data_IF_822612248558
#
_entry.id   IF_822612248558
#
_cell.length_a   1.000
_cell.length_b   1.000
_cell.length_c   1.000
_cell.angle_alpha   90.00
_cell.angle_beta   90.00
_cell.angle_gamma   90.00
#
_symmetry.space_group_name_H-M   'P 1'
#
loop_
_entity.id
_entity.type
_entity.pdbx_description
1 polymer ?
#
# COMPACT_ATOMS: atom_id res chain seq x y z
N UNK A 1 13.39 -7.43 6.46
CA UNK A 1 13.11 -5.96 5.92
C UNK A 1 11.78 -5.35 5.98
N UNK A 2 11.07 -5.45 5.57
CA UNK A 2 9.46 -4.77 5.76
C UNK A 2 9.18 -4.96 7.22
N UNK A 3 9.26 -6.09 7.87
CA UNK A 3 9.33 -6.30 9.24
C UNK A 3 10.09 -5.21 10.50
N UNK A 4 11.42 -5.17 9.97
CA UNK A 4 12.22 -4.26 10.67
C UNK A 4 11.91 -2.98 10.20
N UNK A 5 11.84 -2.58 8.84
CA UNK A 5 11.40 -1.67 8.86
C UNK A 5 10.16 -0.88 9.40
N UNK A 6 9.36 -1.34 9.00
CA UNK A 6 7.78 -1.10 10.21
C UNK A 6 7.82 -1.81 11.83
N UNK A 7 8.82 -2.27 12.43
CA UNK A 7 9.22 -2.06 13.76
C UNK A 7 9.84 -0.93 14.70
N UNK A 8 10.61 -0.28 13.38
CA UNK A 8 11.23 0.49 13.88
C UNK A 8 10.58 2.34 14.30
N UNK A 9 9.45 2.21 13.60
CA UNK A 9 8.25 2.93 13.51
C UNK A 9 6.81 2.59 14.24
N UNK A 10 7.02 1.70 15.52
CA UNK A 10 5.71 1.14 15.93
C UNK A 10 5.08 2.11 16.60
N UNK A 11 3.80 2.22 16.27
CA UNK A 11 2.85 3.35 16.92
C UNK A 11 2.62 4.54 15.73
N UNK A 12 3.31 4.16 14.67
CA UNK A 12 3.22 5.49 13.45
C UNK A 12 2.05 4.52 12.26
N UNK A 13 1.41 5.51 11.90
CA UNK A 13 0.79 5.13 10.38
C UNK A 13 1.57 5.03 9.25
N UNK A 14 0.81 3.43 8.50
CA UNK A 14 1.76 3.43 7.72
C UNK A 14 0.70 2.67 6.13
N UNK A 15 1.74 2.29 4.56
CA UNK A 15 1.05 1.85 3.84
C UNK A 15 2.20 1.33 3.40
N UNK A 16 1.67 -1.04 2.99
CA UNK A 16 2.65 -1.38 2.56
C UNK A 16 2.16 -1.61 1.37
N UNK A 17 2.85 -1.51 0.29
CA UNK A 17 2.15 -1.80 -1.09
C UNK A 17 2.69 -3.43 -1.79
N UNK A 18 1.35 -3.99 -2.18
CA UNK A 18 2.02 -5.46 -2.60
C UNK A 18 1.21 -5.26 -3.70
N UNK A 19 2.16 -6.92 -4.56
CA UNK A 19 1.76 -6.81 -5.65
C UNK A 19 0.24 -7.66 -6.28
N UNK A 20 0.36 -8.64 -5.46
CA UNK A 20 -1.18 -9.38 -4.98
C UNK A 20 -2.25 -8.96 -4.26
N UNK A 21 -3.22 -9.93 -3.95
CA UNK A 21 -4.22 -9.76 -3.33
C UNK A 21 -3.62 -10.72 -2.38
N UNK A 22 -2.61 -12.20 -2.50
CA UNK A 22 -2.79 -13.17 -1.65
C UNK A 22 -1.39 -12.35 -0.56
N UNK A 23 -0.73 -11.64 -1.87
CA UNK A 23 0.45 -11.14 -0.85
C UNK A 23 0.29 -10.16 0.76
N UNK A 24 -0.76 -9.24 -0.04
CA UNK A 24 -1.42 -8.31 0.54
C UNK A 24 -1.94 -8.81 1.97
N UNK A 25 -2.83 -9.92 1.84
CA UNK A 25 -3.04 -10.98 3.42
C UNK A 25 -2.05 -11.14 3.69
N UNK A 26 -1.11 -12.27 3.00
CA UNK A 26 0.18 -12.60 4.15
C UNK A 26 0.94 -11.91 4.83
N UNK A 27 1.31 -10.24 3.53
CA UNK A 27 1.83 -9.43 4.45
C UNK A 27 1.42 -8.73 5.95
N UNK A 28 0.02 -8.89 5.67
CA UNK A 28 -0.53 -8.18 6.73
C UNK A 28 -0.48 -9.29 8.06
N UNK A 29 -1.15 -10.37 7.75
CA UNK A 29 -0.91 -11.56 9.05
C UNK A 29 0.73 -11.79 9.15
N UNK A 30 1.49 -11.50 8.68
CA UNK A 30 3.14 -11.52 9.00
C UNK A 30 3.16 -10.42 9.86
N UNK A 31 3.32 -9.18 9.44
CA UNK A 31 3.24 -8.44 10.24
C UNK A 31 2.36 -8.05 11.44
N UNK A 32 1.33 -8.43 11.62
CA UNK A 32 0.53 -8.49 12.97
C UNK A 32 0.83 -9.74 13.56
N UNK A 33 1.60 -10.46 13.53
CA UNK A 33 2.34 -11.96 14.44
C UNK A 33 3.62 -11.28 14.54
N UNK A 34 4.76 -10.92 13.75
CA UNK A 34 6.03 -10.27 14.13
C UNK A 34 6.08 -9.13 15.02
N UNK A 35 5.05 -8.23 15.10
CA UNK A 35 5.25 -7.10 15.74
C UNK A 35 4.24 -6.66 16.55
N UNK A 36 3.58 -8.32 17.49
CA UNK A 36 2.67 -8.03 18.46
C UNK A 36 3.39 -7.64 19.74
N UNK A 37 4.62 -8.07 19.72
CA UNK A 37 5.58 -7.57 21.17
C UNK A 37 5.59 -5.75 20.91
N UNK A 38 5.32 -4.88 20.23
CA UNK A 38 5.39 -3.78 20.01
C UNK A 38 3.65 -3.34 19.85
N UNK A 39 3.01 -3.71 19.66
CA UNK A 39 1.44 -3.46 19.81
C UNK A 39 0.85 -3.06 18.23
N UNK A 40 1.93 -3.36 17.53
CA UNK A 40 1.95 -2.57 15.67
C UNK A 40 0.12 -3.80 15.80
N UNK A 41 -0.37 -3.05 14.61
CA UNK A 41 -1.31 -3.79 14.24
C UNK A 41 -1.47 -3.16 12.39
N UNK A 42 -2.01 -4.63 11.56
CA UNK A 42 -1.69 -5.01 10.13
C UNK A 42 -3.10 -5.41 9.82
N UNK A 43 -3.77 -4.85 8.74
CA UNK A 43 -4.52 -5.11 8.06
C UNK A 43 -4.64 -5.22 6.50
N UNK A 44 -5.36 -5.89 5.02
CA UNK A 44 -4.86 -5.84 4.35
C UNK A 44 -6.01 -5.29 3.84
N UNK A 45 -5.49 -4.63 2.73
CA UNK A 45 -7.04 -4.09 2.03
C UNK A 45 -6.65 -4.26 0.01
N UNK A 46 -7.77 -4.59 -0.44
CA UNK A 46 -7.59 -4.88 -1.91
C UNK A 46 -8.77 -4.66 -2.73
N UNK A 47 -9.17 -4.91 -3.99
CA UNK A 47 -10.25 -5.04 -5.10
C UNK A 47 -11.70 -6.09 -4.38
N UNK A 48 -10.46 -7.49 -3.87
CA UNK A 48 -11.45 -8.90 -3.85
C UNK A 48 -12.08 -8.84 -2.17
N UNK A 49 -12.49 -7.69 -1.52
CA UNK A 49 -12.73 -7.58 -0.42
C UNK A 49 -13.77 -6.98 -0.78
N UNK A 50 -15.01 -7.13 0.36
CA UNK A 50 -16.47 -6.86 0.33
C UNK A 50 -16.61 -4.97 0.40
N UNK A 51 -17.30 -3.96 -0.13
CA UNK A 51 -17.67 -3.03 0.51
C UNK A 51 -17.31 -2.65 1.68
N UNK A 52 -18.12 -3.14 2.45
CA UNK A 52 -18.31 -3.65 3.72
C UNK A 52 -16.66 -3.08 4.72
N UNK A 53 -15.97 -4.43 4.05
CA UNK A 53 -14.95 -4.54 5.04
C UNK A 53 -14.17 -3.75 4.54
N UNK A 54 -13.90 -3.07 3.51
CA UNK A 54 -13.06 -2.24 3.30
C UNK A 54 -13.47 -0.94 3.89
N UNK A 55 -14.65 -0.55 3.71
CA UNK A 55 -14.83 0.71 4.48
C UNK A 55 -14.91 0.61 6.38
N UNK A 56 -15.02 -0.69 6.82
CA UNK A 56 -14.46 -1.14 8.06
C UNK A 56 -13.27 -0.72 8.36
N UNK A 57 -12.34 -1.34 7.56
CA UNK A 57 -10.60 -1.23 7.50
C UNK A 57 -10.11 0.09 7.61
N UNK A 58 -10.86 0.73 6.43
CA UNK A 58 -10.48 2.44 5.96
C UNK A 58 -10.68 3.22 7.52
N UNK A 59 -12.21 2.96 7.82
CA UNK A 59 -12.53 3.89 8.82
C UNK A 59 -11.33 3.36 10.50
N UNK A 60 -11.13 2.13 10.52
CA UNK A 60 -10.03 1.96 12.06
C UNK A 60 -8.63 2.47 11.42
N UNK A 61 -8.13 2.49 10.26
CA UNK A 61 -6.98 3.03 9.57
C UNK A 61 -6.72 4.47 10.31
N UNK A 62 -8.19 5.00 9.47
CA UNK A 62 -8.40 6.72 9.19
C UNK A 62 -8.55 7.18 11.56
N UNK A 63 -8.99 5.77 11.74
CA UNK A 63 -9.27 7.05 13.63
C UNK A 63 -7.79 6.21 14.53
N UNK A 64 -7.38 5.79 13.81
CA UNK A 64 -5.67 5.43 14.93
C UNK A 64 -5.65 4.41 15.06
N UNK A 65 -6.84 3.16 15.04
CA UNK A 65 -6.61 1.72 15.65
C UNK A 65 -6.05 0.87 15.00
N UNK A 66 -6.08 1.19 13.25
CA UNK A 66 -4.55 0.26 12.95
C UNK A 66 -3.74 1.28 12.57
N UNK A 67 -2.58 0.39 12.69
CA UNK A 67 -1.43 1.25 12.19
C UNK A 67 -0.90 1.29 10.53
N UNK A 68 -1.33 -0.12 10.35
CA UNK A 68 -0.58 -0.46 8.96
C UNK A 68 -1.74 -0.82 8.13
N UNK A 69 -1.61 -0.38 6.69
CA UNK A 69 -2.72 -1.23 6.15
C UNK A 69 -1.56 -1.78 4.50
N UNK A 70 -2.22 -3.22 4.31
CA UNK A 70 -1.17 -3.97 3.25
C UNK A 70 -1.78 -4.19 1.90
N UNK A 71 -1.46 -3.14 1.26
CA UNK A 71 -2.79 -3.30 0.17
C UNK A 71 -2.11 -3.40 -1.44
N UNK A 72 -2.70 -4.07 -2.26
CA UNK A 72 -2.73 -3.45 -3.78
C UNK A 72 -3.04 -2.07 -3.86
N UNK A 73 -2.39 -1.83 -5.29
CA UNK A 73 -2.93 -0.70 -5.92
C UNK A 73 -4.42 -0.19 -6.15
N UNK A 74 -5.15 -0.86 -5.73
CA UNK A 74 -6.41 -0.73 -5.28
C UNK A 74 -6.81 0.34 -4.50
N UNK A 75 -5.75 0.38 -3.45
CA UNK A 75 -5.98 1.21 -2.25
C UNK A 75 -5.51 2.63 -2.10
N UNK A 76 -5.79 3.39 -3.43
CA UNK A 76 -5.44 4.52 -4.36
C UNK A 76 -6.21 5.66 -4.65
N UNK A 77 -8.02 4.90 -4.40
CA UNK A 77 -8.46 6.17 -4.61
C UNK A 77 -9.83 6.72 -3.39
N UNK A 78 -9.28 7.90 -3.23
CA UNK A 78 -9.36 8.66 -1.80
C UNK A 78 -8.89 8.19 -0.19
N UNK A 79 -8.01 7.92 -0.17
CA UNK A 79 -7.57 7.87 0.70
C UNK A 79 -7.31 9.38 0.83
N UNK A 80 -7.04 10.09 2.27
CA UNK A 80 -6.91 11.36 2.66
C UNK A 80 -6.76 10.94 4.18
N UNK A 81 -5.85 10.48 4.38
CA UNK A 81 -5.11 10.52 5.89
C UNK A 81 -3.61 11.19 5.74
N UNK A 82 -3.85 12.61 6.49
CA UNK A 82 -2.43 13.55 6.30
C UNK A 82 -1.01 12.98 7.09
N UNK A 83 -1.43 12.34 8.13
CA UNK A 83 -0.52 11.59 9.55
C UNK A 83 0.21 10.19 8.77
N UNK A 84 0.43 9.59 7.20
CA UNK A 84 0.99 8.67 6.96
C UNK A 84 3.07 8.64 7.08
N UNK A 85 3.42 8.29 8.11
CA UNK A 85 4.36 8.34 8.39
C UNK A 85 5.40 7.74 7.25
N UNK A 86 4.84 6.74 6.39
CA UNK A 86 5.93 6.01 6.12
C UNK A 86 5.19 5.48 5.18
N UNK A 87 5.50 5.14 2.92
CA UNK A 87 5.23 4.31 3.00
C UNK A 87 6.23 3.24 1.89
N UNK A 88 5.97 2.02 1.98
CA UNK A 88 6.92 0.78 1.84
C UNK A 88 6.20 0.31 0.74
N UNK A 89 6.89 -0.01 -0.42
CA UNK A 89 6.44 -1.12 -1.88
C UNK A 89 7.62 -2.61 -1.33
N UNK A 90 6.53 -3.74 -0.97
CA UNK A 90 7.02 -4.42 -0.85
C UNK A 90 7.15 -5.39 -2.22
N UNK A 91 6.98 -5.14 -3.74
CA UNK A 91 7.16 -5.31 -4.59
C UNK A 91 7.34 -3.96 -5.55
N UNK A 92 7.58 -4.08 -7.10
CA UNK A 92 8.22 -3.08 -7.79
C UNK A 92 6.98 -2.47 -8.26
N UNK A 93 6.75 -1.58 -8.03
CA UNK A 93 5.93 -0.76 -8.83
C UNK A 93 5.93 -0.51 -10.59
N UNK A 94 4.66 -0.22 -11.51
CA UNK A 94 4.84 -0.43 -12.40
C UNK A 94 5.23 0.76 -12.84
N UNK A 95 5.50 1.22 -12.97
CA UNK A 95 5.86 2.91 -13.05
C UNK A 95 6.09 3.93 -12.12
N UNK A 96 6.81 5.25 -12.22
CA UNK A 96 6.95 6.15 -12.14
C UNK A 96 5.93 7.04 -11.85
N UNK A 97 4.88 7.27 -12.15
CA UNK A 97 3.82 7.58 -12.04
C UNK A 97 3.05 7.02 -10.90
N UNK A 98 2.83 5.99 -11.18
CA UNK A 98 1.90 4.90 -10.09
C UNK A 98 3.20 5.01 -8.62
N UNK A 99 4.26 5.07 -8.89
CA UNK A 99 5.24 4.95 -7.54
C UNK A 99 4.97 6.27 -6.83
N UNK A 100 5.01 7.48 -7.67
CA UNK A 100 4.99 8.93 -7.03
C UNK A 100 3.41 9.07 -6.73
N UNK A 101 2.39 8.79 -7.41
CA UNK A 101 0.91 8.55 -6.47
C UNK A 101 1.03 8.00 -5.39
N UNK A 102 1.64 6.86 -4.98
CA UNK A 102 1.48 5.83 -4.07
C UNK A 102 2.53 6.33 -2.87
N UNK A 103 3.39 6.82 -3.06
CA UNK A 103 4.45 7.45 -2.47
C UNK A 103 4.32 8.65 -2.03
N UNK A 104 3.42 9.58 -2.51
CA UNK A 104 2.70 10.77 -1.84
C UNK A 104 1.58 10.64 -1.03
N UNK A 105 1.83 9.90 -0.95
CA UNK A 105 0.34 9.42 0.50
C UNK A 105 1.16 9.93 1.78
N UNK A 106 2.87 9.73 1.83
CA UNK A 106 3.02 9.74 3.07
C UNK A 106 3.76 11.36 3.52
N UNK A 107 3.14 11.87 4.56
CA UNK A 107 3.74 12.98 4.75
C UNK A 107 3.07 14.72 4.49
N UNK A 108 1.18 13.98 3.99
CA UNK A 108 0.54 15.04 3.51
C UNK A 108 0.67 16.21 4.99
N UNK A 109 0.89 16.50 5.74
CA UNK A 109 0.73 17.34 7.10
C UNK A 109 1.80 18.04 7.05
N UNK A 110 2.71 17.92 5.99
CA UNK A 110 3.99 18.52 5.93
C UNK A 110 5.26 18.05 6.63
N UNK A 111 4.96 17.08 7.75
CA UNK A 111 5.96 16.16 8.22
C UNK A 111 7.00 15.53 7.92
N UNK A 112 7.84 14.76 8.53
CA UNK A 112 8.69 13.89 8.14
C UNK A 112 8.32 12.77 7.66
N UNK A 113 8.48 12.22 6.60
CA UNK A 113 8.01 10.99 6.63
C UNK A 113 9.31 10.24 5.34
N UNK A 114 8.90 8.68 5.24
CA UNK A 114 9.82 7.85 4.76
C UNK A 114 8.49 6.96 3.57
N UNK A 115 9.56 6.98 2.21
CA UNK A 115 9.44 5.77 1.39
C UNK A 115 10.56 4.97 1.05
N UNK A 116 10.08 3.35 0.99
CA UNK A 116 11.51 2.73 0.79
C UNK A 116 10.07 1.82 -0.34
N UNK A 117 11.30 1.35 -1.17
CA UNK A 117 11.05 0.45 -2.31
C UNK A 117 11.29 -0.70 -2.08
N UNK A 118 11.13 -1.75 -1.92
CA UNK A 118 12.25 -3.10 -2.11
C UNK A 118 11.88 -3.74 -3.38
N UNK A 119 13.77 -3.57 -4.35
CA UNK A 119 13.85 -3.86 -5.48
C UNK A 119 14.87 -5.04 -5.36
N UNK A 120 14.38 -5.91 -6.38
CA UNK A 120 15.60 -7.18 -7.03
C UNK A 120 15.18 -6.97 -8.60
N UNK A 121 16.11 -7.04 -9.50
CA UNK A 121 16.20 -7.46 -10.80
C UNK A 121 14.96 -8.78 -11.59
N UNK A 122 15.08 -9.19 -10.61
CA UNK A 122 13.74 -10.79 -10.72
C UNK A 122 12.22 -10.08 -10.67
N UNK A 123 12.05 -9.23 -9.77
CA UNK A 123 11.05 -8.83 -9.76
C UNK A 123 10.06 -7.73 -10.97
N UNK A 124 11.18 -7.21 -11.99
CA UNK A 124 10.57 -7.10 -13.24
C UNK A 124 10.01 -7.87 -13.97
N UNK A 125 10.94 -9.29 -14.35
CA UNK A 125 9.46 -10.03 -15.01
C UNK A 125 8.74 -10.70 -14.29
N UNK A 126 8.57 -10.68 -12.56
CA UNK A 126 7.18 -10.76 -12.14
C UNK A 126 6.20 -9.74 -12.33
N UNK A 127 6.15 -8.48 -12.77
CA UNK A 127 5.67 -7.79 -13.21
C UNK A 127 5.32 -7.46 -14.87
N UNK A 128 6.12 -8.03 -15.46
CA UNK A 128 5.95 -8.25 -16.88
C UNK A 128 4.62 -9.11 -17.17
N UNK A 129 5.16 -10.40 -16.76
CA UNK A 129 4.07 -11.45 -16.45
C UNK A 129 2.65 -10.74 -16.43
N UNK A 130 2.47 -9.98 -14.89
CA UNK A 130 1.04 -9.78 -14.44
C UNK A 130 1.02 -8.39 -15.63
N UNK A 131 1.36 -7.45 -16.33
CA UNK A 131 1.47 -6.62 -16.96
C UNK A 131 0.69 -7.44 -18.23
N UNK A 132 1.23 -8.23 -18.99
CA UNK A 132 0.65 -9.39 -20.05
C UNK A 132 -0.27 -9.82 -19.96
N UNK A 133 -0.99 -10.61 -18.97
CA UNK A 133 -1.59 -11.20 -18.24
C UNK A 133 -1.51 -12.56 -18.31
N UNK A 134 -2.36 -13.21 -18.20
CA UNK A 134 -2.51 -15.17 -17.97
C UNK A 134 -3.26 -15.65 -19.12
N UNK A 135 -3.49 -16.74 -19.94
CA UNK A 135 -4.30 -17.71 -20.67
C UNK A 135 -4.45 -16.70 -21.60
N UNK A 136 -5.81 -17.12 -21.98
CA UNK A 136 -6.74 -16.36 -23.08
C UNK A 136 -6.90 -14.63 -22.77
N UNK A 137 -7.02 -14.19 -21.65
CA UNK A 137 -6.38 -12.64 -21.44
C UNK A 137 -5.17 -12.32 -21.19
N UNK A 138 -4.34 -12.48 -22.46
CA UNK A 138 -3.28 -12.14 -23.06
C UNK A 138 -3.51 -10.75 -23.61
N UNK A 139 -2.60 -9.62 -22.47
CA UNK A 139 -2.63 -8.20 -23.21
C UNK A 139 -1.45 -8.02 -24.29
N UNK A 140 -2.04 -7.49 -25.58
CA UNK A 140 -1.30 -7.20 -27.05
C UNK A 140 -0.97 -5.71 -27.25
N UNK A 141 -0.32 -5.25 -28.13
CA UNK A 141 -0.51 -3.89 -28.87
C UNK A 141 0.39 -3.06 -27.89
N UNK A 142 -0.11 -1.96 -28.81
CA UNK A 142 0.70 -0.46 -28.43
C UNK A 142 0.33 -0.14 -26.49
N UNK A 143 -0.71 -0.39 -26.14
CA UNK A 143 -1.04 -0.11 -24.82
C UNK A 143 -0.19 -1.06 -23.75
N UNK A 144 0.25 -2.70 -24.55
CA UNK A 144 1.07 -3.37 -22.97
C UNK A 144 2.42 -2.91 -23.59
N UNK A 145 2.70 -2.25 -24.64
CA UNK A 145 4.41 -1.84 -25.01
C UNK A 145 4.70 -0.66 -24.06
N UNK A 146 3.79 0.61 -24.02
CA UNK A 146 3.74 1.60 -23.19
C UNK A 146 3.61 1.32 -21.87
N UNK A 147 3.27 0.29 -21.15
CA UNK A 147 3.32 -0.41 -19.76
C UNK A 147 4.37 -1.10 -19.61
N UNK A 148 5.13 -2.21 -20.85
CA UNK A 148 6.52 -2.15 -20.68
C UNK A 148 7.77 -1.03 -20.49
N UNK A 149 7.64 -0.14 -21.38
CA UNK A 149 8.31 0.81 -21.31
C UNK A 149 8.27 1.96 -19.98
N UNK A 150 7.46 2.57 -19.37
CA UNK A 150 7.36 2.77 -18.19
C UNK A 150 7.84 1.39 -16.75
N UNK A 151 7.35 0.47 -17.31
CA UNK A 151 8.09 -0.57 -15.95
C UNK A 151 9.65 -0.46 -16.40
N UNK A 152 10.55 -0.84 -17.81
CA UNK A 152 11.60 -0.33 -17.91
C UNK A 152 12.15 0.93 -17.19
N UNK A 153 11.33 2.49 -17.18
CA UNK A 153 11.83 3.45 -16.41
C UNK A 153 11.72 3.30 -15.09
N UNK A 154 11.02 2.21 -14.55
CA UNK A 154 10.98 2.57 -12.82
C UNK A 154 12.06 1.32 -12.55
N UNK A 155 12.26 0.42 -13.62
CA UNK A 155 13.70 -0.19 -13.13
C UNK A 155 14.57 0.55 -13.15
N UNK A 156 15.19 1.02 -14.27
CA UNK A 156 16.11 2.10 -14.41
C UNK A 156 16.08 2.31 -12.41
N UNK A 157 15.18 3.34 -12.42
CA UNK A 157 15.01 4.24 -11.39
C UNK A 157 15.24 3.62 -10.08
N UNK A 158 15.02 2.38 -10.00
CA UNK A 158 15.07 1.42 -8.95
C UNK A 158 17.01 0.95 -8.99
N UNK A 159 17.33 0.72 -10.17
CA UNK A 159 18.97 0.43 -10.28
C UNK A 159 19.43 1.78 -10.32
N UNK A 160 19.19 2.53 -10.11
CA UNK A 160 20.52 3.77 -10.18
C UNK A 160 21.29 3.63 -8.66
N UNK A 161 22.32 3.76 -8.98
CA UNK A 161 23.63 3.93 -8.09
C UNK A 161 24.24 4.78 -7.85
N UNK A 162 24.02 5.56 -8.60
CA UNK A 162 24.89 7.44 -8.23
C UNK A 162 23.55 8.33 -8.58
N UNK A 163 23.56 9.57 -8.91
CA UNK A 163 22.67 10.58 -8.71
C UNK A 163 21.73 11.03 -7.47
N UNK A 164 21.21 11.68 -7.74
CA UNK A 164 19.75 11.94 -6.74
C UNK A 164 18.33 11.35 -7.15
N UNK A 165 18.06 10.39 -6.34
CA UNK A 165 16.51 9.61 -6.81
C UNK A 165 15.57 10.56 -6.65
N UNK A 166 15.58 12.05 -5.90
CA UNK A 166 14.50 12.93 -6.09
C UNK A 166 14.55 13.44 -7.51
N UNK A 167 15.41 14.31 -7.41
CA UNK A 167 15.65 15.17 -8.96
C UNK A 167 15.41 14.05 -10.37
N UNK A 168 15.76 12.77 -10.14
CA UNK A 168 15.33 11.86 -11.35
C UNK A 168 13.60 11.86 -11.62
N UNK A 169 12.76 11.56 -10.32
CA UNK A 169 11.45 11.34 -10.27
C UNK A 169 11.17 12.93 -10.59
N UNK A 170 11.36 13.66 -9.66
CA UNK A 170 11.05 15.02 -10.03
C UNK A 170 10.68 15.43 -11.84
N UNK A 171 12.06 15.45 -12.05
CA UNK A 171 12.72 15.62 -13.78
C UNK A 171 11.45 14.83 -14.60
N UNK A 172 10.90 13.71 -14.08
CA UNK A 172 10.15 12.55 -15.28
C UNK A 172 8.96 13.93 -15.57
N UNK A 173 8.55 14.09 -14.37
CA UNK A 173 7.17 15.23 -14.68
C UNK A 173 7.52 16.80 -15.42
N UNK A 174 8.81 17.11 -15.67
CA UNK A 174 9.43 18.08 -16.54
C UNK A 174 9.40 19.48 -15.11
N UNK A 175 9.50 18.55 -14.30
CA UNK A 175 9.77 19.93 -13.62
C UNK A 175 10.81 20.16 -12.86
N UNK A 176 11.44 21.16 -12.25
CA UNK A 176 12.76 21.17 -11.89
C UNK A 176 12.47 21.22 -10.26
N UNK A 177 13.91 20.31 -9.96
CA UNK A 177 13.98 19.96 -8.52
C UNK A 177 14.43 20.59 -7.79
N UNK A 178 14.35 22.28 -7.94
CA UNK A 178 15.15 23.03 -7.10
C UNK A 178 16.76 22.67 -6.96
N UNK A 179 17.06 23.49 -6.83
CA UNK A 179 18.33 23.61 -5.68
C UNK A 179 18.59 21.90 -4.56
N UNK A 180 19.45 21.15 -5.04
CA UNK A 180 19.64 20.07 -4.18
C UNK A 180 19.46 20.17 -3.09
N UNK A 181 18.99 19.80 -2.15
CA UNK A 181 18.57 19.47 -0.95
C UNK A 181 18.91 20.50 -0.06
N UNK A 182 18.09 21.47 0.72
CA UNK A 182 18.31 21.95 2.12
C UNK A 182 19.13 20.80 2.84
N UNK A 183 19.61 21.58 4.22
CA UNK A 183 20.31 20.57 5.11
C UNK A 183 19.61 19.40 5.33
N UNK A 184 18.52 18.33 5.03
CA UNK A 184 17.67 17.77 5.44
C UNK A 184 17.68 15.98 4.67
N UNK A 185 17.63 15.24 5.24
CA UNK A 185 17.91 14.09 4.49
C UNK A 185 16.67 13.75 2.64
N UNK A 186 17.59 13.62 2.22
CA UNK A 186 17.09 13.26 0.58
C UNK A 186 16.19 12.36 0.02
N UNK A 187 17.54 11.01 -0.06
CA UNK A 187 17.59 10.01 -0.43
C UNK A 187 18.86 9.34 -0.34
N UNK A 188 18.03 7.74 -0.53
CA UNK A 188 19.39 6.93 0.29
C UNK A 188 20.92 7.17 -0.60
N UNK A 189 20.69 7.68 -1.77
CA UNK A 189 22.22 8.01 -2.74
C UNK A 189 22.71 9.30 -2.43
N UNK A 190 21.59 10.33 -2.03
CA UNK A 190 22.34 11.49 -1.67
C UNK A 190 22.93 11.15 -0.14
N UNK A 191 21.80 10.65 0.82
CA UNK A 191 22.34 10.83 2.08
C UNK A 191 23.36 9.55 2.46
N UNK A 192 23.68 8.72 1.75
CA UNK A 192 24.83 7.64 1.76
C UNK A 192 26.48 8.09 1.78
N UNK A 193 26.36 9.35 0.68
CA UNK A 193 27.58 10.23 0.64
C UNK A 193 27.69 11.74 1.43
N UNK A 194 26.48 11.80 2.47
CA UNK A 194 26.85 12.77 3.07
C UNK A 194 26.91 11.73 4.79
N UNK A 195 27.98 12.03 5.54
CA UNK A 195 27.73 11.80 6.61
C UNK A 195 26.97 12.33 7.81
N UNK A 196 27.09 13.18 7.52
CA UNK A 196 26.29 14.24 8.63
C UNK A 196 24.64 13.59 8.40
N UNK A 197 24.17 13.27 7.14
CA UNK A 197 23.01 12.85 7.12
C UNK A 197 22.43 11.09 7.41
N UNK A 198 23.49 10.50 7.72
CA UNK A 198 23.29 9.27 8.24
C UNK A 198 21.65 9.20 9.43
N UNK A 199 21.21 8.13 9.03
CA UNK A 199 19.85 8.06 10.39
C UNK A 199 20.66 7.83 11.82
N UNK A 200 19.71 8.86 12.11
CA UNK A 200 20.53 9.13 14.30
C UNK A 200 20.27 7.01 14.39
N UNK A 201 21.14 6.63 15.38
CA UNK A 201 20.98 5.96 16.23
C UNK A 201 19.49 5.54 16.36
N UNK A 202 19.29 3.93 16.15
CA UNK A 202 17.76 3.66 16.64
C UNK A 202 17.21 4.78 17.98
N UNK A 203 16.67 4.68 18.54
CA UNK A 203 16.13 5.86 19.12
C UNK A 203 15.80 4.36 20.54
N UNK A 204 16.26 4.83 21.67
CA UNK A 204 16.23 3.99 22.81
C UNK A 204 14.71 3.54 23.09
N UNK A 205 14.35 2.49 23.20
CA UNK A 205 13.19 1.57 23.29
C UNK A 205 12.35 2.60 24.12
N UNK A 206 11.11 2.96 23.36
CA UNK A 206 10.21 3.77 24.09
C UNK A 206 9.65 3.09 25.41
N UNK A 207 9.87 3.60 26.96
CA UNK A 207 9.34 2.93 28.00
C UNK A 207 7.84 2.30 27.51
N UNK A 208 7.97 0.85 28.54
CA UNK A 208 6.82 0.30 27.80
C UNK A 208 5.52 0.72 27.91
N UNK A 209 4.80 0.54 27.17
CA UNK A 209 3.33 0.82 26.95
C UNK A 209 2.90 0.24 28.00
N UNK A 210 1.84 1.18 29.12
CA UNK A 210 1.05 0.79 29.78
C UNK A 210 0.09 -0.19 29.20
N UNK A 211 0.05 -1.16 29.40
CA UNK A 211 -0.76 -3.00 28.97
C UNK A 211 -2.18 -1.87 28.44
N UNK A 212 -2.32 -1.26 27.35
CA UNK A 212 -3.74 -1.03 26.59
C UNK A 212 -4.45 -2.64 26.65
N UNK A 213 -6.16 -2.07 27.75
CA UNK A 213 -6.69 -3.45 28.01
C UNK A 213 -6.82 -4.54 26.94
N UNK A 214 -6.75 -5.56 27.29
CA UNK A 214 -7.23 -7.23 26.57
C UNK A 214 -7.89 -6.82 24.96
N UNK A 215 -7.21 -7.39 24.26
CA UNK A 215 -7.42 -7.67 22.40
C UNK A 215 -9.12 -7.39 22.68
N UNK A 216 -9.52 -6.57 21.88
CA UNK A 216 -11.07 -6.61 21.27
C UNK A 216 -10.85 -7.76 20.56
N UNK A 217 -11.75 -9.08 21.41
CA UNK A 217 -12.35 -10.40 20.61
C UNK A 217 -11.90 -9.88 19.08
N UNK A 218 -11.31 -10.71 18.52
CA UNK A 218 -11.84 -10.88 16.88
C UNK A 218 -12.93 -11.94 17.09
N UNK A 219 -14.44 -10.96 16.11
CA UNK A 219 -15.66 -11.77 16.00
C UNK A 219 -15.00 -13.12 15.48
N UNK A 220 -15.54 -13.94 16.61
CA UNK A 220 -15.56 -15.49 15.70
C UNK A 220 -16.10 -15.29 13.93
N UNK A 221 -15.55 -15.94 13.16
CA UNK A 221 -15.96 -16.37 11.68
C UNK A 221 -17.76 -16.76 12.15
N UNK A 222 -18.80 -16.09 12.42
CA UNK A 222 -20.08 -16.68 12.30
C UNK A 222 -20.18 -17.07 11.10
N UNK A 223 -21.11 -18.62 11.13
CA UNK A 223 -21.12 -19.16 9.65
C UNK A 223 -22.26 -18.08 9.49
N UNK A 224 -21.95 -17.56 8.01
CA UNK A 224 -22.90 -16.78 6.96
C UNK A 224 -24.44 -17.42 7.76
N UNK A 225 -25.27 -16.22 7.70
CA UNK A 225 -27.07 -16.18 7.80
C UNK A 225 -27.22 -16.96 6.89
N UNK A 226 -28.22 -17.88 7.41
CA UNK A 226 -28.90 -18.61 6.42
C UNK A 226 -29.65 -18.05 5.73
N UNK A 227 -29.92 -17.51 4.20
CA UNK A 227 -30.75 -16.57 3.78
C UNK A 227 -32.33 -16.78 3.89
N UNK A 228 -33.03 -16.67 5.09
CA UNK A 228 -34.42 -17.27 5.10
C UNK A 228 -34.90 -16.69 4.18
N UNK A 229 -35.83 -16.93 2.87
CA UNK A 229 -36.43 -16.26 1.92
C UNK A 229 -37.53 -15.85 2.48
N UNK A 230 -38.04 -14.79 2.87
CA UNK A 230 -38.97 -14.24 3.37
C UNK A 230 -39.98 -13.36 1.95
N UNK A 231 -39.47 -13.96 0.92
CA UNK A 231 -40.55 -13.47 -0.11
C UNK A 231 -41.32 -14.99 -0.14
N UNK A 232 -42.46 -14.14 -0.06
CA UNK A 232 -44.13 -15.57 0.62
C UNK A 232 -44.65 -15.21 -0.89
N UNK A 233 -45.02 -16.21 -1.24
CA UNK A 233 -45.86 -15.72 -2.63
C UNK A 233 -47.28 -15.36 -2.23
N UNK A 234 -47.28 -14.17 -2.87
CA UNK A 234 -48.28 -13.38 -3.33
C UNK A 234 -48.75 -13.63 -4.51
N UNK A 235 -49.94 -14.44 -4.69
CA UNK A 235 -50.12 -15.00 -5.91
C UNK A 235 -51.88 -13.32 -5.92
N UNK A 236 -51.16 -12.84 -6.95
CA UNK A 236 -51.86 -12.10 -7.12
C UNK A 236 -52.55 -11.71 -8.99
N UNK A 237 -53.44 -12.56 -9.29
CA UNK A 237 -54.25 -12.72 -10.91
C UNK A 237 -54.41 -11.22 -11.23
N UNK A 238 -53.73 -11.27 -12.69
CA UNK A 238 -53.97 -10.07 -13.18
C UNK A 238 -54.92 -10.54 -13.86
N UNK A 239 -56.42 -9.94 -13.92
CA UNK A 239 -57.33 -10.44 -15.25
C UNK A 239 -56.75 -10.03 -16.88
N UNK A 240 -57.21 -11.08 -17.35
CA UNK A 240 -57.13 -11.14 -18.55
C UNK A 240 -58.04 -9.94 -19.53
N UNK A 241 -57.65 -9.05 -20.17
CA UNK A 241 -58.58 -7.90 -20.71
C UNK A 241 -58.48 -8.65 -22.12
N UNK A 242 -59.61 -8.97 -22.82
CA UNK A 242 -59.77 -9.43 -24.43
C UNK A 242 -60.02 -8.20 -25.12
N UNK A 243 -59.11 -8.37 -26.17
CA UNK A 243 -59.88 -7.46 -27.73
C UNK A 243 -61.21 -7.60 -27.99
N UNK A 244 -62.08 -7.17 -27.93
CA UNK A 244 -62.89 -6.32 -29.67
C UNK A 244 -61.98 -5.48 -30.39
#
# INVERSE_FOLDING_TARGET
AVVDFVRRRAGQCGIVYCMTQADAEACADHLTDKLKDVGTTAHHYHAGMTQLQRRVVQAAWQQGKLDVVCATIAYGMGIDKADVRYVVHASLAKSLEGYYQEAGRAGRDGRPSECLMLYRDQDVGKVQKLLRGFGRKKRRGPKLQRDLDRLDDMARYCGMKDGCRRRQLVGHFGRDPGPSHGNGPCCDLCDARNPALRPPPPAPKPPAVRKRGPPVPQPRRRPAPEVVDLLGDSDDEVPKRARA
#
